data_IF_554539952852
#
_entry.id   IF_554539952852
#
_cell.length_a   1.000
_cell.length_b   1.000
_cell.length_c   1.000
_cell.angle_alpha   90.00
_cell.angle_beta   90.00
_cell.angle_gamma   90.00
#
_symmetry.space_group_name_H-M   'P 1'
#
loop_
_entity.id
_entity.type
_entity.pdbx_description
1 polymer ?
#
# COMPACT_ATOMS: atom_id res chain seq x y z
N UNK A 1 10.88 44.49 16.83
CA UNK A 1 12.17 44.03 16.04
C UNK A 1 11.51 42.40 16.11
N UNK A 2 10.69 42.38 14.64
CA UNK A 2 9.71 41.26 14.57
C UNK A 2 10.96 39.79 14.33
N UNK A 3 11.00 39.06 15.14
CA UNK A 3 11.77 37.55 14.87
C UNK A 3 10.91 36.46 13.59
N UNK A 4 12.38 36.70 12.78
CA UNK A 4 11.78 36.17 11.48
C UNK A 4 12.26 34.98 11.58
N UNK A 5 10.91 34.41 11.80
CA UNK A 5 10.88 33.05 12.05
C UNK A 5 11.53 32.11 10.49
N UNK A 6 12.82 31.45 11.13
CA UNK A 6 13.74 30.88 9.71
C UNK A 6 12.18 29.47 9.70
N UNK A 7 11.94 29.43 8.33
CA UNK A 7 10.72 28.88 7.92
C UNK A 7 11.98 27.25 8.46
N UNK A 8 12.00 26.23 7.84
CA UNK A 8 12.90 24.83 7.82
C UNK A 8 12.32 24.66 6.40
N UNK A 9 13.84 24.00 5.63
CA UNK A 9 13.77 23.25 4.23
C UNK A 9 12.25 22.43 4.64
N UNK A 10 11.99 21.39 5.19
CA UNK A 10 11.10 20.74 5.28
C UNK A 10 9.53 21.59 5.43
N UNK A 11 9.32 22.76 6.28
CA UNK A 11 8.22 23.10 5.96
C UNK A 11 7.95 23.92 4.57
N UNK A 12 9.37 24.43 4.20
CA UNK A 12 9.00 24.84 2.57
C UNK A 12 8.67 24.07 1.94
N UNK A 13 9.26 22.95 1.65
CA UNK A 13 8.58 21.48 1.12
C UNK A 13 6.94 21.22 1.26
N UNK A 14 6.90 21.15 2.41
CA UNK A 14 4.64 21.48 2.88
C UNK A 14 4.29 22.15 2.31
N UNK A 15 4.86 23.48 2.76
CA UNK A 15 3.79 24.39 2.42
C UNK A 15 3.85 24.77 0.71
N UNK A 16 5.04 24.33 0.10
CA UNK A 16 4.91 24.08 -1.41
C UNK A 16 4.58 23.13 -2.29
N UNK A 17 4.42 21.66 -1.52
CA UNK A 17 4.32 20.45 -2.66
C UNK A 17 3.29 20.51 -3.34
N UNK A 18 2.03 21.00 -3.02
CA UNK A 18 0.99 21.62 -4.00
C UNK A 18 0.73 22.10 -4.95
N UNK A 19 1.77 23.44 -4.61
CA UNK A 19 2.25 24.36 -5.73
C UNK A 19 3.31 23.95 -6.69
N UNK A 20 4.44 22.74 -6.16
CA UNK A 20 5.35 22.17 -6.66
C UNK A 20 4.33 21.69 -7.94
N UNK A 21 3.62 20.68 -7.94
CA UNK A 21 2.93 19.60 -8.45
C UNK A 21 1.92 20.43 -9.30
N UNK A 22 1.16 21.50 -8.79
CA UNK A 22 0.27 22.64 -9.76
C UNK A 22 1.56 23.06 -11.01
N UNK A 23 2.64 23.49 -10.94
CA UNK A 23 3.54 24.30 -11.66
C UNK A 23 4.30 23.07 -13.08
N UNK A 24 4.12 22.24 -12.42
CA UNK A 24 4.75 20.73 -12.51
C UNK A 24 6.48 20.41 -12.57
N UNK A 25 6.84 21.43 -11.41
CA UNK A 25 8.20 21.37 -11.19
C UNK A 25 8.76 20.33 -10.54
N UNK A 26 7.97 19.07 -10.79
CA UNK A 26 8.96 17.78 -10.03
C UNK A 26 10.42 17.52 -9.59
N UNK A 27 11.00 17.48 -9.25
CA UNK A 27 12.47 16.26 -9.82
C UNK A 27 12.08 15.58 -10.90
N UNK A 28 12.68 15.62 -12.32
CA UNK A 28 13.26 14.60 -13.04
C UNK A 28 12.88 12.96 -12.48
N UNK A 29 12.57 12.45 -13.27
CA UNK A 29 13.17 10.95 -13.20
C UNK A 29 15.01 10.94 -13.23
N UNK A 30 14.64 9.86 -12.10
CA UNK A 30 16.64 9.96 -12.54
C UNK A 30 17.02 9.13 -13.96
N UNK A 31 18.29 9.06 -14.34
CA UNK A 31 18.49 8.34 -15.74
C UNK A 31 18.55 7.56 -15.30
N UNK A 32 18.61 6.50 -16.11
CA UNK A 32 18.69 5.17 -16.27
C UNK A 32 20.08 4.31 -15.74
N UNK A 33 21.38 5.40 -15.46
CA UNK A 33 22.47 4.87 -15.25
C UNK A 33 22.86 5.00 -13.65
N UNK A 34 21.59 5.69 -13.20
CA UNK A 34 21.20 5.91 -11.78
C UNK A 34 20.52 4.83 -11.01
N UNK A 35 19.78 3.92 -11.61
CA UNK A 35 19.22 2.51 -11.80
C UNK A 35 19.97 1.49 -11.75
N UNK A 36 21.33 1.69 -11.57
CA UNK A 36 21.88 0.65 -11.16
C UNK A 36 21.60 -1.15 -10.28
N UNK A 37 21.43 -1.99 -10.63
CA UNK A 37 20.97 -2.97 -10.16
C UNK A 37 19.69 -3.58 -10.01
N UNK A 38 18.75 -2.51 -10.63
CA UNK A 38 17.16 -3.05 -10.43
C UNK A 38 17.08 -3.90 -11.47
N UNK A 39 16.35 -4.49 -11.37
CA UNK A 39 15.34 -5.67 -12.26
C UNK A 39 14.31 -5.33 -12.51
N UNK A 40 13.56 -5.88 -13.39
CA UNK A 40 12.43 -6.31 -13.70
C UNK A 40 11.96 -7.36 -13.17
N UNK A 41 10.36 -7.26 -12.38
CA UNK A 41 9.65 -8.47 -11.77
C UNK A 41 8.38 -8.25 -11.59
N UNK A 42 7.71 -9.67 -11.74
CA UNK A 42 6.20 -9.30 -11.71
C UNK A 42 5.69 -9.61 -10.36
N UNK A 43 4.72 -8.63 -9.61
CA UNK A 43 3.82 -9.08 -8.30
C UNK A 43 3.03 -9.10 -8.02
N UNK A 44 2.17 -9.11 -7.55
CA UNK A 44 0.67 -8.87 -7.27
C UNK A 44 0.53 -8.20 -6.10
N UNK A 45 -1.17 -7.26 -6.40
CA UNK A 45 -0.94 -6.24 -5.47
C UNK A 45 -2.83 -6.67 -5.05
N UNK A 46 -3.37 -6.84 -3.83
CA UNK A 46 -4.79 -7.30 -3.67
C UNK A 46 -4.78 -6.49 -2.15
N UNK A 47 -6.57 -5.87 -1.69
CA UNK A 47 -6.74 -4.97 -0.63
C UNK A 47 -7.57 -5.32 0.07
N UNK A 48 -8.51 -5.54 0.77
CA UNK A 48 -9.79 -5.25 1.57
C UNK A 48 -10.58 -6.73 1.45
N UNK A 49 -9.90 -7.49 1.91
CA UNK A 49 -9.80 -9.04 1.86
C UNK A 49 -10.92 -9.18 2.84
N UNK A 50 -11.34 -9.41 4.21
CA UNK A 50 -12.08 -9.12 4.92
C UNK A 50 -12.28 -10.59 5.15
N UNK A 51 -11.47 -11.41 5.51
CA UNK A 51 -11.72 -12.65 5.89
C UNK A 51 -12.32 -13.03 7.42
N UNK A 52 -13.94 -12.99 7.22
CA UNK A 52 -14.82 -13.25 7.72
C UNK A 52 -14.46 -14.22 9.03
N UNK A 53 -14.77 -16.08 8.24
CA UNK A 53 -15.11 -16.99 8.89
C UNK A 53 -14.61 -18.38 8.11
N UNK A 54 -14.62 -19.31 8.26
CA UNK A 54 -14.56 -20.54 7.20
C UNK A 54 -15.30 -20.70 6.11
N UNK A 55 -16.49 -20.18 6.09
CA UNK A 55 -17.11 -19.86 4.45
C UNK A 55 -16.24 -19.05 3.42
N UNK A 56 -15.29 -18.21 3.93
CA UNK A 56 -14.43 -17.81 3.07
C UNK A 56 -12.91 -18.78 2.38
N UNK A 57 -12.99 -19.74 3.03
CA UNK A 57 -12.15 -20.30 2.55
C UNK A 57 -11.91 -20.91 0.96
N UNK A 58 -12.98 -21.09 0.40
CA UNK A 58 -13.20 -22.12 -0.91
C UNK A 58 -12.94 -20.00 -1.65
N UNK A 59 -13.57 -19.21 -1.32
CA UNK A 59 -13.22 -18.07 -2.00
C UNK A 59 -11.81 -17.51 -2.14
N UNK A 60 -10.79 -17.68 -0.77
CA UNK A 60 -9.29 -17.20 -0.80
C UNK A 60 -8.68 -18.55 -1.79
N UNK A 61 -9.39 -20.01 -1.88
CA UNK A 61 -8.23 -20.85 -2.23
C UNK A 61 -8.36 -20.58 -4.13
N UNK A 62 -9.82 -19.96 -4.54
CA UNK A 62 -9.99 -20.31 -5.47
C UNK A 62 -9.47 -18.90 -6.29
N UNK A 63 -9.18 -17.80 -5.59
CA UNK A 63 -8.30 -16.84 -5.89
C UNK A 63 -7.14 -16.74 -5.72
N UNK A 64 -6.18 -17.58 -4.64
CA UNK A 64 -4.89 -18.03 -4.77
C UNK A 64 -4.63 -18.64 -5.92
N UNK A 65 -5.54 -19.87 -6.52
CA UNK A 65 -5.64 -20.40 -7.56
C UNK A 65 -5.29 -19.69 -8.91
N UNK A 66 -6.14 -18.53 -9.18
CA UNK A 66 -6.48 -18.11 -10.53
C UNK A 66 -5.08 -17.13 -10.23
N UNK A 67 -4.81 -15.98 -9.20
CA UNK A 67 -3.65 -15.92 -9.07
C UNK A 67 -2.25 -16.23 -9.58
N UNK A 68 -2.21 -17.63 -9.45
CA UNK A 68 -1.02 -18.54 -10.01
C UNK A 68 -1.07 -18.69 -11.38
N UNK A 69 -2.62 -18.40 -11.94
CA UNK A 69 -2.61 -18.85 -13.18
C UNK A 69 -2.54 -17.55 -14.09
N UNK A 70 -2.91 -16.49 -13.46
CA UNK A 70 -2.78 -15.39 -14.17
C UNK A 70 -1.14 -15.10 -14.02
N UNK A 71 -0.37 -14.99 -12.90
CA UNK A 71 1.00 -14.54 -13.00
C UNK A 71 1.60 -15.28 -12.71
N UNK A 72 1.73 -16.46 -13.05
CA UNK A 72 2.74 -17.72 -12.39
C UNK A 72 4.58 -17.03 -12.44
N UNK A 73 4.74 -16.18 -12.77
CA UNK A 73 6.19 -15.55 -12.76
C UNK A 73 5.96 -14.34 -11.59
N UNK A 74 4.93 -13.92 -10.64
CA UNK A 74 5.04 -13.74 -9.26
C UNK A 74 6.21 -13.75 -8.23
N UNK A 75 6.77 -13.11 -8.22
CA UNK A 75 7.69 -13.34 -6.95
C UNK A 75 7.20 -12.41 -5.69
N UNK A 76 6.34 -12.04 -5.51
CA UNK A 76 5.59 -11.47 -4.09
C UNK A 76 4.13 -11.03 -4.45
N UNK A 77 3.50 -11.05 -3.18
CA UNK A 77 1.71 -10.50 -3.28
C UNK A 77 1.97 -9.21 -1.78
N UNK A 78 1.49 -8.27 -2.40
CA UNK A 78 1.26 -6.84 -1.23
C UNK A 78 -0.08 -7.44 -0.86
N UNK A 79 -0.55 -7.52 -0.09
CA UNK A 79 -2.01 -7.02 0.80
C UNK A 79 -2.10 -5.79 1.62
N UNK A 80 -2.65 -4.85 0.98
CA UNK A 80 -3.21 -3.16 1.35
C UNK A 80 -4.35 -3.41 2.27
N UNK A 81 -3.82 -4.06 3.48
CA UNK A 81 -4.63 -3.99 4.70
C UNK A 81 -6.30 -4.80 4.40
N UNK A 82 -6.75 -4.60 5.68
CA UNK A 82 -8.46 -5.20 5.57
C UNK A 82 -8.25 -6.92 5.52
N UNK A 83 -6.90 -7.32 6.37
CA UNK A 83 -7.34 -8.92 6.24
C UNK A 83 -8.34 -9.56 6.73
N UNK A 84 -8.72 -9.09 8.32
CA UNK A 84 -9.40 -9.88 8.67
C UNK A 84 -10.65 -8.77 8.59
N UNK A 85 -12.28 -9.26 8.96
CA UNK A 85 -13.20 -8.60 9.28
C UNK A 85 -13.89 -7.95 10.40
N UNK A 86 -12.30 -8.46 11.94
CA UNK A 86 -12.99 -7.90 13.05
C UNK A 86 -11.95 -8.20 13.85
N UNK A 87 -10.28 -8.31 13.31
CA UNK A 87 -9.26 -8.40 13.75
C UNK A 87 -9.30 -9.98 14.76
N UNK A 88 -10.07 -10.66 14.66
CA UNK A 88 -9.91 -11.90 15.28
C UNK A 88 -8.73 -13.11 14.92
N UNK A 89 -8.18 -13.32 16.23
CA UNK A 89 -7.16 -14.45 15.76
C UNK A 89 -7.38 -15.62 14.30
N UNK A 90 -8.54 -16.15 14.63
CA UNK A 90 -8.76 -17.04 13.59
C UNK A 90 -8.76 -16.66 11.95
N UNK A 91 -9.43 -15.37 12.04
CA UNK A 91 -9.42 -14.51 10.72
C UNK A 91 -8.20 -14.33 10.35
N UNK A 92 -7.39 -13.72 11.32
CA UNK A 92 -6.08 -13.37 10.38
C UNK A 92 -5.21 -15.28 10.01
N UNK A 93 -5.23 -15.84 10.98
CA UNK A 93 -4.90 -17.04 10.21
C UNK A 93 -5.07 -17.55 9.73
N UNK A 94 -6.23 -17.68 9.21
CA UNK A 94 -7.59 -17.98 8.32
C UNK A 94 -6.70 -17.61 6.65
N UNK A 95 -6.28 -16.37 6.47
CA UNK A 95 -5.77 -15.25 5.70
C UNK A 95 -4.95 -15.97 5.31
N UNK A 96 -3.85 -15.60 6.46
CA UNK A 96 -2.50 -16.19 6.13
C UNK A 96 -1.97 -17.34 5.42
N UNK A 97 -3.14 -18.83 6.26
CA UNK A 97 -2.77 -19.66 5.42
C UNK A 97 -3.50 -19.79 4.01
N UNK A 98 -4.22 -19.04 3.77
CA UNK A 98 -5.13 -19.04 2.04
C UNK A 98 -3.54 -18.63 1.36
N UNK A 99 -3.09 -17.39 1.78
CA UNK A 99 -2.40 -16.83 0.61
C UNK A 99 -0.68 -17.43 1.07
N UNK A 100 -0.48 -18.22 1.97
CA UNK A 100 0.88 -19.27 2.13
C UNK A 100 0.58 -20.15 1.11
N UNK A 101 -0.88 -20.52 0.52
CA UNK A 101 -1.20 -21.64 -0.87
C UNK A 101 -0.34 -21.16 -2.07
N UNK A 102 -0.45 -19.69 -2.38
CA UNK A 102 0.00 -19.14 -2.89
C UNK A 102 1.74 -19.80 -3.84
N UNK A 103 2.44 -19.75 -2.59
CA UNK A 103 3.97 -20.40 -2.59
C UNK A 103 5.19 -19.59 -2.85
N UNK A 104 4.61 -18.26 -2.63
CA UNK A 104 5.46 -16.76 -2.81
C UNK A 104 5.34 -16.59 -1.67
N UNK A 105 6.65 -14.91 -1.12
CA UNK A 105 6.27 -13.91 0.31
C UNK A 105 5.43 -13.27 -0.18
N UNK A 106 4.42 -12.92 0.86
CA UNK A 106 3.60 -11.78 0.72
C UNK A 106 3.68 -11.15 1.82
N UNK A 107 3.55 -9.87 1.59
CA UNK A 107 3.98 -8.52 2.43
C UNK A 107 2.67 -8.13 2.80
N UNK A 108 2.37 -7.69 4.25
CA UNK A 108 0.60 -7.26 4.48
C UNK A 108 1.22 -5.63 5.21
N UNK A 109 -0.14 -4.89 4.86
CA UNK A 109 -0.52 -3.83 5.78
C UNK A 109 -1.05 -4.23 6.50
N UNK A 110 -1.22 -3.00 7.62
CA UNK A 110 -2.66 -3.61 8.56
C UNK A 110 -3.76 -2.41 7.90
N UNK A 111 -4.71 -2.98 8.34
CA UNK A 111 -5.65 -1.89 7.77
C UNK A 111 -6.98 -1.56 9.64
N UNK A 112 -7.82 -1.01 8.96
CA UNK A 112 -8.45 -0.99 10.47
C UNK A 112 -9.75 -1.68 10.69
N UNK A 113 -9.72 -2.69 9.89
CA UNK A 113 -10.39 -4.10 10.31
C UNK A 113 -9.61 -5.24 11.01
N UNK A 114 -8.49 -4.92 10.78
CA UNK A 114 -7.65 -5.76 11.27
C UNK A 114 -7.08 -5.56 13.03
N UNK A 115 -7.59 -4.31 13.81
CA UNK A 115 -7.97 -4.15 15.08
C UNK A 115 -9.12 -4.73 15.52
N UNK A 116 -8.93 -5.44 16.81
CA UNK A 116 -10.09 -6.41 17.39
C UNK A 116 -10.82 -5.11 18.47
N UNK A 117 -9.82 -3.91 18.67
CA UNK A 117 -10.86 -2.98 19.29
C UNK A 117 -9.98 -2.05 18.93
N UNK A 118 -10.36 -0.49 19.28
CA UNK A 118 -9.75 1.00 19.11
C UNK A 118 -7.88 0.72 18.90
N UNK A 119 -7.53 -0.06 20.50
CA UNK A 119 -5.96 -0.10 20.36
C UNK A 119 -5.58 -1.95 20.75
N UNK A 120 -6.10 -2.47 20.22
CA UNK A 120 -5.58 -3.83 20.41
C UNK A 120 -5.61 -4.49 18.76
N UNK A 121 -4.20 -4.63 18.65
CA UNK A 121 -4.17 -5.20 17.11
C UNK A 121 -3.35 -6.38 17.44
N UNK A 122 -2.89 -6.93 18.15
CA UNK A 122 -2.30 -8.17 18.61
C UNK A 122 -2.45 -9.20 17.79
N UNK A 123 -3.67 -9.51 17.60
CA UNK A 123 -3.68 -10.91 16.73
C UNK A 123 -2.63 -10.51 15.34
N UNK A 124 -3.13 -9.13 14.54
CA UNK A 124 -2.53 -8.96 13.10
C UNK A 124 -0.74 -9.06 13.78
N UNK A 125 0.00 -8.06 14.99
CA UNK A 125 0.66 -8.37 14.98
C UNK A 125 1.71 -9.89 15.37
N UNK A 126 1.08 -10.43 15.90
CA UNK A 126 1.12 -12.00 16.27
C UNK A 126 1.73 -12.71 15.03
N UNK A 127 0.54 -12.61 14.01
CA UNK A 127 0.08 -13.30 12.61
C UNK A 127 1.01 -12.88 11.44
N UNK A 128 1.38 -11.63 11.27
CA UNK A 128 2.23 -10.55 10.37
C UNK A 128 3.24 -9.81 11.15
N UNK A 129 4.04 -10.83 11.80
CA UNK A 129 5.03 -10.34 12.98
C UNK A 129 6.42 -9.29 11.79
N UNK A 130 6.24 -8.11 12.33
CA UNK A 130 7.17 -7.17 12.22
C UNK A 130 6.81 -6.69 10.69
N UNK A 131 5.21 -6.54 10.28
CA UNK A 131 4.98 -5.93 9.22
C UNK A 131 3.52 -4.81 9.54
N UNK A 132 4.14 -3.69 10.42
CA UNK A 132 3.52 -2.46 11.09
C UNK A 132 3.94 -1.83 10.09
N UNK A 133 5.37 -1.04 10.51
CA UNK A 133 6.16 -0.15 9.60
C UNK A 133 7.67 -0.63 9.51
N UNK A 134 8.36 -1.27 8.23
CA UNK A 134 8.84 -1.81 7.44
C UNK A 134 9.99 -1.56 5.84
N UNK A 135 10.42 -2.37 5.71
CA UNK A 135 11.64 -1.93 4.73
C UNK A 135 11.53 -3.53 4.03
N UNK A 136 11.76 -3.76 2.85
CA UNK A 136 12.43 -5.09 2.13
C UNK A 136 12.66 -4.62 0.99
N UNK A 137 14.17 -5.05 0.85
CA UNK A 137 14.49 -4.87 -0.97
C UNK A 137 14.44 -6.21 -1.34
N UNK A 138 14.12 -5.81 -2.71
CA UNK A 138 13.52 -6.80 -3.81
C UNK A 138 14.26 -6.46 -4.95
N UNK A 139 15.01 -7.25 -5.78
CA UNK A 139 15.62 -7.02 -6.77
C UNK A 139 15.95 -5.56 -7.61
N UNK A 140 16.50 -5.07 -6.39
CA UNK A 140 17.22 -3.98 -6.19
C UNK A 140 16.55 -3.00 -6.41
N UNK A 141 15.14 -2.93 -6.12
CA UNK A 141 14.14 -2.24 -5.39
C UNK A 141 13.81 -1.84 -3.63
N UNK A 142 13.12 -0.75 -3.06
CA UNK A 142 12.98 -0.76 -1.97
C UNK A 142 11.01 -0.82 -1.93
N UNK A 143 10.99 -2.09 -1.38
CA UNK A 143 9.58 -1.56 -0.59
C UNK A 143 9.10 -1.22 0.55
N UNK A 144 8.23 -0.52 0.83
CA UNK A 144 8.02 0.41 2.04
C UNK A 144 6.37 0.07 2.33
N UNK A 145 6.26 -1.02 3.19
CA UNK A 145 4.90 -1.13 3.91
C UNK A 145 4.99 0.00 5.44
N UNK A 146 3.85 0.52 5.16
CA UNK A 146 3.39 1.40 6.82
C UNK A 146 2.24 1.22 7.22
N UNK A 147 2.24 1.51 8.58
CA UNK A 147 0.29 1.70 9.25
C UNK A 147 -0.29 3.11 8.91
N UNK A 148 -0.79 3.09 8.27
CA UNK A 148 -1.78 4.35 7.89
C UNK A 148 -2.91 4.48 8.99
N UNK A 149 -3.55 3.29 9.68
CA UNK A 149 -4.84 3.55 10.72
C UNK A 149 -4.85 4.08 11.89
N UNK A 150 -5.56 4.51 12.50
CA UNK A 150 -6.11 4.93 13.70
C UNK A 150 -7.01 4.31 14.38
N UNK A 151 -6.45 2.75 14.92
CA UNK A 151 -6.83 1.59 15.40
C UNK A 151 -8.07 1.60 14.27
N UNK A 152 -9.63 1.11 14.57
CA UNK A 152 -10.51 1.00 14.05
C UNK A 152 -11.34 1.99 13.58
N UNK A 153 -10.41 3.13 13.50
CA UNK A 153 -11.77 4.03 12.71
C UNK A 153 -11.27 3.71 11.45
N UNK A 154 -12.72 4.64 10.27
CA UNK A 154 -12.65 4.25 8.81
C UNK A 154 -12.69 5.21 8.16
N UNK A 155 -12.75 6.88 9.36
CA UNK A 155 -13.19 8.34 8.36
C UNK A 155 -12.32 9.33 9.41
N UNK A 156 -12.07 10.28 8.74
CA UNK A 156 -11.28 11.35 9.64
C UNK A 156 -10.45 11.29 10.46
N UNK A 157 -9.39 10.14 10.06
CA UNK A 157 -8.40 9.59 10.67
C UNK A 157 -7.06 10.39 10.35
N UNK A 158 -6.11 9.99 11.11
CA UNK A 158 -4.82 10.54 11.27
C UNK A 158 -3.63 9.56 11.16
N UNK A 159 -3.16 9.55 10.69
CA UNK A 159 -1.76 8.62 10.50
C UNK A 159 -0.99 8.96 11.85
N UNK A 160 -0.60 8.21 12.59
CA UNK A 160 0.34 8.60 13.67
C UNK A 160 1.56 9.34 14.37
N UNK A 161 1.63 9.91 14.84
CA UNK A 161 3.06 10.47 15.36
C UNK A 161 4.32 9.28 15.16
N UNK A 162 4.14 8.33 15.49
CA UNK A 162 4.76 7.28 15.27
C UNK A 162 5.40 6.57 14.07
N UNK A 163 4.06 6.14 12.93
CA UNK A 163 4.60 6.43 11.98
C UNK A 163 5.22 7.02 11.40
N UNK A 164 5.04 8.81 11.46
CA UNK A 164 5.61 9.24 11.06
C UNK A 164 7.31 9.70 11.45
N UNK A 165 7.55 9.39 12.70
CA UNK A 165 8.37 9.70 13.24
C UNK A 165 9.15 8.27 13.02
N UNK A 166 9.07 6.81 12.79
CA UNK A 166 9.67 5.90 12.24
C UNK A 166 10.19 6.39 10.66
N UNK A 167 9.25 7.03 9.68
CA UNK A 167 9.59 6.97 8.50
C UNK A 167 10.61 8.18 8.33
N UNK A 168 10.84 9.03 9.36
CA UNK A 168 11.66 10.46 9.78
C UNK A 168 13.06 9.49 9.85
N UNK A 169 13.07 8.80 11.18
CA UNK A 169 13.96 7.46 11.15
C UNK A 169 14.68 7.06 10.03
N UNK A 170 13.58 6.22 9.44
CA UNK A 170 13.96 4.75 8.09
C UNK A 170 14.42 5.65 6.95
N UNK A 171 13.71 6.51 6.79
CA UNK A 171 13.84 6.88 5.33
C UNK A 171 14.93 7.90 4.40
N UNK A 172 15.96 8.28 5.68
CA UNK A 172 16.98 8.69 5.21
C UNK A 172 18.50 7.65 5.18
N UNK A 173 17.58 6.08 5.73
CA UNK A 173 18.66 5.38 5.55
C UNK A 173 18.45 4.27 3.90
N UNK A 174 17.64 4.88 3.59
CA UNK A 174 17.48 4.28 1.89
C UNK A 174 17.69 5.13 1.02
N UNK A 175 18.45 4.32 -0.37
CA UNK A 175 18.90 5.14 -1.67
C UNK A 175 17.96 5.83 -2.23
N UNK A 176 17.87 7.04 -2.02
CA UNK A 176 16.90 7.65 -3.15
C UNK A 176 16.64 7.26 -4.86
N UNK A 177 17.77 7.11 -5.27
CA UNK A 177 17.95 7.11 -6.44
C UNK A 177 17.32 5.85 -7.11
N UNK A 178 17.26 4.65 -5.58
CA UNK A 178 16.61 2.84 -5.95
C UNK A 178 15.07 3.08 -6.25
N UNK A 179 14.53 2.76 -7.27
CA UNK A 179 13.52 2.58 -7.31
C UNK A 179 12.23 1.75 -6.25
N UNK A 180 11.32 2.77 -5.85
CA UNK A 180 10.81 2.72 -4.80
C UNK A 180 9.55 2.07 -4.63
N UNK A 181 8.52 1.41 -4.04
CA UNK A 181 7.20 1.05 -4.41
C UNK A 181 6.81 1.43 -2.41
N UNK A 182 5.53 2.47 -2.13
CA UNK A 182 4.98 2.23 -0.84
C UNK A 182 3.19 1.49 -1.12
N UNK A 183 3.28 0.53 -0.24
CA UNK A 183 1.99 0.19 -0.08
C UNK A 183 1.55 0.38 1.45
N UNK A 184 0.26 0.61 2.02
CA UNK A 184 -0.59 0.86 3.09
C UNK A 184 -1.95 0.89 2.30
N UNK A 185 -2.54 0.85 3.89
CA UNK A 185 -4.43 0.40 3.68
C UNK A 185 -4.86 1.73 3.63
N UNK A 186 -5.02 3.21 4.11
CA UNK A 186 -5.49 4.33 3.80
C UNK A 186 -5.22 4.78 2.79
N UNK A 187 -6.36 5.53 1.74
CA UNK A 187 -5.72 6.36 0.68
C UNK A 187 -5.22 7.10 0.48
N UNK A 188 -3.60 8.15 0.07
CA UNK A 188 -2.75 8.96 0.27
C UNK A 188 -3.18 9.65 -0.67
N UNK A 189 -3.80 8.83 -2.12
CA UNK A 189 -4.12 9.98 -2.98
C UNK A 189 -5.28 11.28 -2.82
N UNK A 190 -5.05 12.38 -3.81
CA UNK A 190 -5.62 13.48 -3.05
C UNK A 190 -7.29 13.44 -3.71
N UNK A 191 -7.88 14.19 -3.11
CA UNK A 191 -9.36 13.52 -3.33
C UNK A 191 -9.84 11.99 -3.37
N UNK A 192 -9.30 11.59 -2.77
CA UNK A 192 -9.85 9.91 -2.58
C UNK A 192 -10.67 10.14 -0.96
N UNK A 193 -12.00 9.57 -1.19
CA UNK A 193 -12.85 9.04 -0.31
C UNK A 193 -12.10 8.47 1.07
N UNK A 194 -12.25 8.79 2.26
CA UNK A 194 -12.18 8.64 3.59
C UNK A 194 -9.94 8.24 3.54
N UNK A 195 -9.51 9.41 2.56
CA UNK A 195 -8.30 9.73 2.94
C UNK A 195 -7.82 10.31 4.47
N UNK A 196 -6.93 9.86 5.09
CA UNK A 196 -6.71 10.54 6.14
C UNK A 196 -6.04 12.21 6.20
N UNK A 197 -6.39 12.42 7.08
CA UNK A 197 -6.55 14.00 7.40
C UNK A 197 -4.86 15.04 7.11
N UNK A 198 -3.93 14.08 7.66
CA UNK A 198 -2.74 14.41 7.13
C UNK A 198 -1.69 13.59 6.17
N UNK A 199 -2.46 12.83 5.31
CA UNK A 199 -1.83 12.57 4.53
C UNK A 199 -0.49 12.72 3.63
N UNK A 200 -1.35 13.75 3.40
CA UNK A 200 -0.17 14.88 2.65
C UNK A 200 1.69 14.78 3.75
N UNK A 201 1.80 14.59 5.13
CA UNK A 201 2.66 14.54 5.77
C UNK A 201 4.00 13.51 5.72
N UNK A 202 2.85 12.20 4.90
CA UNK A 202 3.36 11.14 4.08
C UNK A 202 4.17 11.43 3.15
N UNK A 203 3.35 11.68 2.25
CA UNK A 203 3.95 12.52 0.82
C UNK A 203 5.07 13.21 0.64
N UNK A 204 4.72 14.42 1.72
CA UNK A 204 5.63 15.45 1.68
C UNK A 204 7.41 14.40 2.00
N UNK A 205 7.75 13.52 2.83
CA UNK A 205 8.84 13.21 2.88
C UNK A 205 9.08 11.93 2.08
N UNK A 206 8.44 11.83 1.01
CA UNK A 206 8.76 10.82 -0.29
C UNK A 206 9.05 11.84 -1.49
N UNK A 207 8.65 12.79 -1.60
CA UNK A 207 9.15 13.63 -2.52
C UNK A 207 10.71 13.93 -3.45
N UNK A 208 11.65 13.11 -2.51
CA UNK A 208 13.14 13.09 -3.15
C UNK A 208 13.18 12.03 -2.94
N UNK A 209 12.12 10.82 -3.32
CA UNK A 209 12.25 9.00 -3.85
C UNK A 209 11.91 9.13 -5.06
N UNK A 210 12.71 7.95 -5.52
CA UNK A 210 12.02 7.49 -6.98
C UNK A 210 10.99 6.63 -6.67
N UNK A 211 10.09 7.43 -6.68
CA UNK A 211 8.39 6.22 -6.46
C UNK A 211 8.28 5.85 -8.02
N UNK A 212 7.98 4.55 -7.78
CA UNK A 212 7.42 3.72 -9.03
C UNK A 212 6.27 3.45 -8.98
N UNK A 213 5.87 3.19 -7.59
CA UNK A 213 4.23 3.03 -7.39
C UNK A 213 3.69 3.71 -6.20
N UNK A 214 2.77 3.49 -5.39
CA UNK A 214 1.98 3.88 -4.50
C UNK A 214 0.66 2.75 -4.56
N UNK A 215 0.18 2.21 -3.29
CA UNK A 215 -0.98 0.94 -3.43
C UNK A 215 -1.34 1.41 -2.34
N UNK A 216 -2.80 1.59 -1.96
CA UNK A 216 -3.76 1.83 -1.18
C UNK A 216 -5.22 0.86 -1.26
N UNK A 217 -5.38 0.66 0.24
CA UNK A 217 -7.04 -0.27 -0.13
C UNK A 217 -8.01 0.61 0.53
N UNK A 218 -8.95 0.33 1.56
CA UNK A 218 -9.99 0.78 2.08
C UNK A 218 -11.27 1.39 1.20
N UNK A 219 -10.33 2.05 0.61
CA UNK A 219 -12.39 3.16 -0.35
C UNK A 219 -13.06 1.74 -1.15
N UNK A 220 -12.42 0.31 -1.07
CA UNK A 220 -12.76 -0.65 -1.67
C UNK A 220 -13.24 -0.42 -3.81
N UNK A 221 -12.62 0.56 -4.01
CA UNK A 221 -13.07 0.88 -5.45
C UNK A 221 -11.83 1.72 -6.19
N UNK A 222 -12.00 1.34 -7.63
CA UNK A 222 -10.43 1.92 -8.05
C UNK A 222 -10.37 3.26 -8.44
N UNK A 223 -8.90 3.99 -8.11
CA UNK A 223 -8.58 5.07 -8.43
C UNK A 223 -6.71 5.51 -8.57
N UNK A 224 -7.00 6.13 -9.49
CA UNK A 224 -5.72 6.80 -9.74
C UNK A 224 -5.10 8.24 -9.69
N UNK A 225 -4.28 8.49 -8.89
CA UNK A 225 -4.18 10.19 -8.85
C UNK A 225 -2.43 10.12 -8.81
N UNK A 226 -2.26 11.39 -10.14
CA UNK A 226 -0.90 11.43 -10.09
C UNK A 226 -0.17 11.98 -8.58
N UNK A 227 1.32 12.27 -8.18
CA UNK A 227 2.18 12.07 -7.62
C UNK A 227 3.41 12.51 -8.41
N UNK A 228 3.56 13.50 -8.73
CA UNK A 228 4.77 13.64 -9.41
C UNK A 228 4.81 12.84 -10.74
N UNK A 229 6.11 11.72 -10.85
CA UNK A 229 6.00 10.74 -12.19
C UNK A 229 5.15 9.92 -11.38
N UNK A 230 4.38 9.67 -10.52
CA UNK A 230 4.22 7.77 -10.23
C UNK A 230 2.64 8.19 -9.65
N UNK A 231 1.94 7.10 -9.70
CA UNK A 231 0.27 7.02 -9.15
C UNK A 231 0.39 6.52 -8.06
N UNK A 232 -0.86 7.07 -7.38
CA UNK A 232 -1.45 6.44 -6.10
C UNK A 232 -2.55 5.76 -6.28
N UNK A 233 -2.68 4.28 -5.89
CA UNK A 233 -3.62 3.58 -6.32
C UNK A 233 -4.41 3.01 -5.34
N UNK A 234 -6.04 2.91 -5.68
CA UNK A 234 -6.90 2.32 -4.71
C UNK A 234 -7.49 1.10 -5.69
N UNK A 235 -7.76 0.23 -4.83
CA UNK A 235 -8.52 -0.85 -5.89
C UNK A 235 -9.63 -1.23 -5.46
N UNK A 236 -10.45 -2.23 -6.13
CA UNK A 236 -11.43 -2.59 -5.57
C UNK A 236 -11.16 -4.05 -4.75
N UNK A 237 -12.20 -4.32 -3.83
CA UNK A 237 -11.89 -5.31 -2.79
C UNK A 237 -11.63 -6.42 -3.40
N UNK A 238 -10.95 -7.46 -2.69
CA UNK A 238 -11.23 -9.05 -2.72
C UNK A 238 -12.21 -9.62 -2.14
N UNK A 239 -12.50 -9.30 -1.39
CA UNK A 239 -13.87 -9.62 0.08
C UNK A 239 -15.14 -10.28 -0.53
N UNK A 240 -14.89 -11.74 -0.29
CA UNK A 240 -16.04 -12.57 -0.81
C UNK A 240 -17.71 -11.54 -0.32
N UNK A 241 -17.74 -10.98 0.73
CA UNK A 241 -19.25 -10.24 1.56
C UNK A 241 -19.00 -9.55 1.56
N UNK A 242 -17.75 -8.55 1.57
CA UNK A 242 -18.05 -6.93 1.44
C UNK A 242 -18.26 -6.49 -0.63
N UNK A 243 -18.39 -5.06 -0.59
CA UNK A 243 -19.24 -4.52 -1.59
C UNK A 243 -18.13 -3.12 -2.19
N UNK A 244 -18.41 -2.65 -3.08
CA UNK A 244 -17.17 -2.22 -3.84
C UNK A 244 -17.88 -0.56 -3.21
N UNK A 245 -17.49 0.87 -2.88
CA UNK A 245 -17.90 1.86 -3.06
C UNK A 245 -17.77 2.44 -4.19
N UNK A 246 -17.43 2.53 -5.34
CA UNK A 246 -17.52 2.95 -6.62
C UNK A 246 -18.17 2.27 -7.43
N UNK A 247 -19.48 1.35 -6.88
CA UNK A 247 -20.65 0.91 -7.41
C UNK A 247 -20.11 -0.17 -8.74
N UNK A 248 -19.00 -0.47 -8.78
CA UNK A 248 -18.53 -1.94 -9.40
C UNK A 248 -18.66 -3.25 -8.77
N UNK A 249 -19.04 -3.99 -9.85
CA UNK A 249 -19.52 -5.54 -8.47
C UNK A 249 -17.97 -6.47 -9.04
N UNK A 250 -17.49 -6.18 -9.51
CA UNK A 250 -15.80 -6.83 -9.84
C UNK A 250 -15.10 -7.20 -8.63
N UNK A 251 -14.48 -8.10 -8.18
CA UNK A 251 -13.79 -8.85 -7.40
C UNK A 251 -12.50 -8.92 -7.78
N UNK A 252 -11.17 -8.53 -6.81
CA UNK A 252 -9.76 -9.07 -7.83
C UNK A 252 -8.34 -8.40 -7.27
N UNK A 253 -7.51 -8.72 -8.34
CA UNK A 253 -6.30 -8.12 -7.68
C UNK A 253 -5.84 -7.41 -8.81
N UNK A 254 -4.35 -6.71 -8.57
CA UNK A 254 -3.69 -6.31 -9.48
C UNK A 254 -2.23 -7.09 -9.92
N UNK A 255 -2.34 -7.20 -11.60
CA UNK A 255 -0.75 -7.76 -11.82
C UNK A 255 0.43 -6.93 -12.30
N UNK A 256 0.96 -6.72 -11.50
CA UNK A 256 1.68 -5.51 -11.55
C UNK A 256 3.21 -5.93 -12.32
N UNK A 257 3.55 -4.91 -13.24
CA UNK A 257 5.03 -5.45 -13.76
C UNK A 257 5.74 -4.26 -13.25
N UNK A 258 7.15 -4.13 -12.41
CA UNK A 258 8.23 -3.64 -11.99
C UNK A 258 9.26 -3.70 -13.61
N UNK A 259 9.66 -2.38 -13.78
CA UNK A 259 10.33 -2.54 -14.80
C UNK A 259 12.21 -1.49 -14.26
N UNK A 260 12.81 -2.14 -14.92
CA UNK A 260 14.25 -1.98 -14.45
C UNK A 260 14.64 -0.50 -14.47
N UNK A 261 13.65 0.10 -15.31
CA UNK A 261 13.65 1.87 -15.02
C UNK A 261 13.13 2.74 -13.93
N UNK A 262 12.41 2.04 -13.30
CA UNK A 262 11.70 1.73 -11.92
C UNK A 262 10.00 2.30 -12.52
N UNK A 263 9.64 2.19 -13.56
CA UNK A 263 8.44 2.19 -13.67
C UNK A 263 7.63 0.97 -13.37
N UNK A 264 6.27 1.13 -12.85
CA UNK A 264 5.51 0.25 -12.64
C UNK A 264 4.10 -0.09 -13.62
N UNK A 265 3.65 -1.00 -14.22
CA UNK A 265 2.73 -1.09 -15.22
C UNK A 265 1.85 -2.20 -14.15
N UNK A 266 0.47 -2.13 -14.42
CA UNK A 266 -0.66 -2.61 -13.19
C UNK A 266 -1.63 -3.54 -14.39
N UNK A 267 -2.30 -4.20 -14.25
CA UNK A 267 -3.18 -4.68 -14.88
C UNK A 267 -4.54 -5.39 -13.89
N UNK A 268 -5.52 -4.80 -13.78
CA UNK A 268 -6.98 -5.22 -12.94
C UNK A 268 -7.21 -6.77 -13.53
N UNK A 269 -7.00 -7.80 -12.77
CA UNK A 269 -7.78 -9.18 -12.86
C UNK A 269 -8.99 -9.44 -12.11
N UNK A 270 -10.14 -9.36 -12.84
CA UNK A 270 -11.42 -9.79 -12.08
C UNK A 270 -11.55 -10.88 -11.38
N UNK A 271 -11.79 -11.54 -10.37
CA UNK A 271 -11.88 -12.88 -10.17
C UNK A 271 -13.28 -13.51 -10.28
N UNK A 272 -13.13 -14.26 -10.97
CA UNK A 272 -14.00 -15.37 -11.16
C UNK A 272 -14.43 -16.63 -10.73
N UNK A 273 -15.64 -16.32 -9.65
CA UNK A 273 -15.93 -17.58 -9.02
C UNK A 273 -16.04 -18.84 -9.68
N UNK A 274 -15.40 -20.10 -9.19
CA UNK A 274 -16.05 -21.04 -10.24
C UNK A 274 -17.73 -21.09 -9.57
N UNK A 275 -18.65 -21.97 -10.35
CA UNK A 275 -19.89 -22.15 -9.66
C UNK A 275 -19.49 -23.25 -8.93
#
# INVERSE_FOLDING_TARGET
>A
MGMVERITRREFLRLNAGILLALGLWPGRLRADDLRGARGFTFLVVNDLHFFNEECWPWFEGVAREMKATAPGAEFCLLCGDLADSGLPGQHHGIRDAFETLGIPFYAAIGNHDYLSPTDRRSYEETFKGQTNYIIEHGGWQLVGIDTTEGNAWQDTKISSDTLAWLDESLPKLDRRKPTILFTHFPLGANVPMRPLNADDVLARLLEFNLGAVFCGHFHGYTERDFGNTLITTDRCCARVRGNHDGSKEKGWFVCRAEASGDVTREFIAFQPTA
#
